data_IF_585054432186
#
_entry.id   IF_585054432186
#
_cell.length_a   1.000
_cell.length_b   1.000
_cell.length_c   1.000
_cell.angle_alpha   90.00
_cell.angle_beta   90.00
_cell.angle_gamma   90.00
#
_symmetry.space_group_name_H-M   'P 1'
#
loop_
_entity.id
_entity.type
_entity.pdbx_description
1 polymer ?
#
# COMPACT_ATOMS: atom_id res chain seq x y z
N UNK A 1 4.81 22.59 -16.16
CA UNK A 1 4.60 21.50 -16.51
C UNK A 1 2.71 22.07 -17.38
N UNK A 2 2.38 21.25 -18.05
CA UNK A 2 0.97 21.21 -18.01
C UNK A 2 0.27 20.03 -17.19
N UNK A 3 -0.78 20.70 -16.29
CA UNK A 3 -1.47 20.11 -14.97
C UNK A 3 -1.79 18.65 -16.33
N UNK A 4 -1.39 17.44 -16.08
CA UNK A 4 -1.35 16.27 -16.33
C UNK A 4 -2.61 15.65 -15.65
N UNK A 5 -3.37 15.56 -16.02
CA UNK A 5 -4.89 14.88 -14.96
C UNK A 5 -4.02 13.58 -14.11
N UNK A 6 -4.56 13.94 -12.69
CA UNK A 6 -4.34 13.01 -11.88
C UNK A 6 -5.36 11.98 -12.26
N UNK A 7 -5.08 10.44 -12.23
CA UNK A 7 -5.60 9.66 -12.48
C UNK A 7 -6.32 9.79 -11.14
N UNK A 8 -7.50 8.94 -11.61
CA UNK A 8 -8.47 8.32 -9.69
C UNK A 8 -8.03 7.43 -9.34
N UNK A 9 -8.05 7.65 -8.19
CA UNK A 9 -7.29 5.88 -7.11
C UNK A 9 -8.51 5.40 -6.71
N UNK A 10 -7.43 3.85 -6.55
CA UNK A 10 -8.33 2.92 -5.14
C UNK A 10 -7.06 2.62 -4.45
N UNK A 11 -7.61 2.54 -3.33
CA UNK A 11 -6.88 1.81 -1.82
C UNK A 11 -7.48 0.69 -2.05
N UNK A 12 -6.28 -0.16 -2.07
CA UNK A 12 -6.63 -1.53 -1.70
C UNK A 12 -5.97 -2.40 -0.29
N UNK A 13 -6.87 -2.12 0.50
CA UNK A 13 -7.00 -2.34 1.84
C UNK A 13 -6.67 -3.99 2.02
N UNK A 14 -5.58 -4.33 2.55
CA UNK A 14 -4.92 -6.20 2.77
C UNK A 14 -4.71 -6.08 3.87
N UNK A 15 -4.67 -5.15 4.77
CA UNK A 15 -4.22 -5.25 5.98
C UNK A 15 -2.44 -4.95 6.65
N UNK A 16 -2.43 -5.24 7.03
CA UNK A 16 -0.71 -5.26 7.93
C UNK A 16 -0.66 -4.17 8.57
N UNK A 17 0.50 -4.31 9.43
CA UNK A 17 1.17 -3.18 10.72
C UNK A 17 0.05 -1.49 10.69
N UNK A 18 -0.11 -1.10 9.50
CA UNK A 18 -0.32 0.43 9.34
C UNK A 18 -2.04 0.21 9.56
N UNK A 19 -3.14 -1.19 9.62
CA UNK A 19 -4.34 -1.26 9.95
C UNK A 19 -4.39 -1.56 11.33
N UNK A 20 -3.27 -2.30 12.48
CA UNK A 20 -3.35 -2.62 13.57
C UNK A 20 -2.92 -1.82 14.81
N UNK A 21 -4.01 -1.69 15.84
CA UNK A 21 -3.80 -0.98 17.30
C UNK A 21 -3.06 -1.66 17.87
N UNK A 22 -2.32 -1.34 18.68
CA UNK A 22 -1.79 -2.19 19.91
C UNK A 22 -2.89 -1.30 21.15
N UNK A 23 -3.32 -2.22 21.72
CA UNK A 23 -3.30 -1.97 23.35
C UNK A 23 -2.38 -1.88 24.19
N UNK A 24 -1.74 -0.95 25.56
CA UNK A 24 -1.36 -1.34 26.40
C UNK A 24 -1.54 -2.26 27.37
N UNK A 25 -0.84 -3.39 26.59
CA UNK A 25 -0.63 -4.88 27.62
C UNK A 25 -1.42 -6.46 26.58
N UNK A 26 -2.02 -5.98 26.11
CA UNK A 26 -2.76 -6.87 24.68
C UNK A 26 -2.10 -6.80 23.72
N UNK A 27 -1.90 -8.03 23.12
CA UNK A 27 -0.72 -7.92 21.37
C UNK A 27 -1.93 -7.08 20.78
N UNK A 28 -0.87 -6.84 19.05
CA UNK A 28 -1.33 -6.06 17.96
C UNK A 28 -2.58 -6.92 17.25
N UNK A 29 -3.95 -5.89 17.68
CA UNK A 29 -5.17 -6.64 16.87
C UNK A 29 -5.73 -5.74 15.71
N UNK A 30 -5.93 -5.85 14.34
CA UNK A 30 -6.71 -5.61 13.78
C UNK A 30 -7.95 -4.46 13.78
N UNK A 31 -7.52 -3.30 13.89
CA UNK A 31 -8.20 -1.93 14.57
C UNK A 31 -9.11 -1.40 13.40
N UNK A 32 -8.50 -1.09 12.54
CA UNK A 32 -8.95 -0.35 10.95
C UNK A 32 -9.77 -1.32 9.97
N UNK A 33 -10.84 -1.06 9.11
CA UNK A 33 -11.10 -1.46 7.94
C UNK A 33 -10.26 -0.19 7.06
N UNK A 34 -10.58 -0.89 5.88
CA UNK A 34 -10.08 -0.01 5.12
C UNK A 34 -10.64 1.37 4.89
N UNK A 35 -12.02 1.81 4.72
CA UNK A 35 -12.88 3.34 5.20
C UNK A 35 -12.25 4.03 6.28
N UNK A 36 -11.92 3.52 7.23
CA UNK A 36 -11.82 4.09 8.71
C UNK A 36 -9.69 4.07 8.45
N UNK A 37 -9.05 3.41 7.79
CA UNK A 37 -7.28 3.89 7.42
C UNK A 37 -7.63 5.25 6.74
N UNK A 38 -8.26 5.17 5.21
CA UNK A 38 -8.23 6.39 5.04
C UNK A 38 -8.75 7.97 5.31
N UNK A 39 -9.72 7.44 6.75
CA UNK A 39 -10.26 8.65 7.26
C UNK A 39 -9.54 9.18 8.46
N UNK A 40 -8.40 8.01 8.93
CA UNK A 40 -7.42 8.51 9.80
C UNK A 40 -5.98 9.44 9.00
N UNK A 41 -6.05 9.56 7.94
CA UNK A 41 -5.03 10.20 7.10
C UNK A 41 -5.59 11.24 6.20
N UNK A 42 -4.62 12.39 7.32
CA UNK A 42 -5.01 13.71 6.65
C UNK A 42 -4.26 14.10 5.17
N UNK A 43 -5.37 14.53 4.69
CA UNK A 43 -5.37 14.66 3.05
C UNK A 43 -5.80 13.76 2.31
N UNK A 44 -6.32 12.67 2.40
CA UNK A 44 -6.83 11.50 1.92
C UNK A 44 -8.43 11.43 1.54
N UNK A 45 -8.75 12.02 2.48
CA UNK A 45 -10.37 12.57 2.27
C UNK A 45 -10.04 13.61 1.51
N UNK A 46 -9.59 14.16 1.13
CA UNK A 46 -9.36 15.54 -0.23
C UNK A 46 -9.38 14.93 -1.46
N UNK A 47 -8.40 13.78 -1.85
CA UNK A 47 -8.84 13.25 -3.20
C UNK A 47 -9.36 13.09 -3.67
N UNK A 48 -9.83 13.44 -4.72
CA UNK A 48 -10.84 13.29 -5.88
C UNK A 48 -10.75 12.07 -6.37
N UNK A 49 -11.70 11.26 -6.65
CA UNK A 49 -12.01 10.03 -6.86
C UNK A 49 -11.45 9.14 -6.49
N UNK A 50 -11.21 9.26 -5.09
CA UNK A 50 -10.87 7.93 -4.39
C UNK A 50 -11.46 7.47 -3.97
N UNK A 51 -11.65 5.88 -4.47
CA UNK A 51 -12.42 4.61 -3.78
C UNK A 51 -11.63 3.87 -3.14
N UNK A 52 -11.94 3.19 -1.59
CA UNK A 52 -11.23 2.21 -1.18
C UNK A 52 -12.17 0.53 -1.39
N UNK A 53 -11.05 -0.20 -1.19
CA UNK A 53 -11.48 -1.71 -1.52
C UNK A 53 -10.54 -2.54 -0.44
N UNK A 54 -11.66 -3.32 0.90
CA UNK A 54 -11.03 -3.82 1.31
C UNK A 54 -11.36 -5.27 0.71
N UNK A 55 -9.79 -5.95 0.98
CA UNK A 55 -10.15 -7.93 0.81
C UNK A 55 -10.68 -8.53 2.13
N UNK A 56 -11.59 -9.28 1.47
CA UNK A 56 -12.37 -9.95 2.63
C UNK A 56 -11.40 -10.88 3.86
N UNK A 57 -9.93 -11.70 3.27
CA UNK A 57 -9.29 -11.82 3.99
C UNK A 57 -8.02 -11.19 4.12
N UNK A 58 -7.58 -10.64 5.32
CA UNK A 58 -6.44 -9.89 5.57
C UNK A 58 -5.52 -10.32 6.62
N UNK A 59 -4.67 -11.90 5.80
CA UNK A 59 -3.77 -12.63 6.60
C UNK A 59 -2.60 -11.64 6.95
N UNK A 60 -2.18 -12.19 8.18
CA UNK A 60 -0.82 -11.91 8.71
C UNK A 60 0.34 -11.53 7.27
N UNK A 61 0.80 -10.81 7.10
CA UNK A 61 1.86 -10.58 6.03
C UNK A 61 3.03 -11.62 6.52
N UNK A 62 2.98 -12.26 7.68
CA UNK A 62 4.23 -13.52 8.09
C UNK A 62 3.69 -14.53 8.54
N UNK A 63 2.59 -14.67 8.02
CA UNK A 63 2.05 -15.99 7.36
C UNK A 63 1.51 -15.81 6.22
N UNK A 64 1.52 -15.06 5.51
CA UNK A 64 0.74 -15.34 4.15
C UNK A 64 1.16 -16.34 3.04
N UNK A 65 0.57 -17.09 2.69
CA UNK A 65 0.08 -18.28 1.63
C UNK A 65 0.42 -17.95 0.10
N UNK A 66 1.10 -18.30 -0.78
CA UNK A 66 0.97 -18.32 -2.32
C UNK A 66 -0.18 -18.06 -2.67
N UNK A 67 -0.91 -18.43 -2.68
CA UNK A 67 -2.46 -18.03 -3.23
C UNK A 67 -3.27 -16.89 -2.49
N UNK A 68 -2.82 -16.86 -1.63
CA UNK A 68 -3.26 -15.50 -0.90
C UNK A 68 -2.33 -14.30 -1.23
N UNK A 69 -0.80 -14.31 -1.44
CA UNK A 69 -0.34 -13.33 -2.19
C UNK A 69 -0.79 -13.30 -3.89
N UNK A 70 -0.63 -14.48 -4.49
CA UNK A 70 -1.49 -14.13 -5.96
C UNK A 70 -3.00 -13.32 -5.76
N UNK A 71 -3.39 -13.57 -4.54
CA UNK A 71 -4.75 -13.01 -4.65
C UNK A 71 -5.08 -11.50 -4.62
N UNK A 72 -4.12 -10.97 -4.14
CA UNK A 72 -3.70 -10.06 -3.62
C UNK A 72 -2.94 -9.25 -4.85
N UNK A 73 -2.05 -9.29 -5.83
CA UNK A 73 -1.45 -9.20 -6.62
C UNK A 73 -2.83 -9.13 -7.93
N UNK A 74 -3.23 -10.22 -8.03
CA UNK A 74 -4.27 -10.66 -9.13
C UNK A 74 -5.31 -9.15 -8.81
N UNK A 75 -5.79 -8.68 -7.57
CA UNK A 75 -6.68 -7.94 -7.33
C UNK A 75 -6.32 -6.35 -7.23
N UNK A 76 -4.71 -6.12 -7.52
CA UNK A 76 -4.31 -5.21 -7.63
C UNK A 76 -4.23 -4.87 -9.47
N UNK A 77 -3.75 -5.69 -10.00
CA UNK A 77 -4.17 -5.72 -11.47
C UNK A 77 -4.99 -5.53 -12.06
N UNK A 78 -5.74 -6.13 -11.18
CA UNK A 78 -7.80 -6.01 -11.65
C UNK A 78 -7.92 -4.74 -11.47
N UNK A 79 -7.91 -3.69 -10.55
CA UNK A 79 -8.02 -2.51 -10.31
C UNK A 79 -7.21 -1.63 -11.56
N UNK A 80 -5.82 -1.87 -11.48
CA UNK A 80 -5.33 -0.99 -12.17
C UNK A 80 -5.82 -1.05 -13.63
N UNK A 81 -6.11 -2.34 -14.26
CA UNK A 81 -6.66 -2.45 -15.91
C UNK A 81 -8.45 -1.21 -15.77
N UNK A 82 -8.87 -1.16 -14.71
CA UNK A 82 -9.98 0.17 -14.75
C UNK A 82 -9.77 0.97 -15.01
N UNK A 83 -8.16 1.24 -15.42
CA UNK A 83 -7.67 2.94 -15.25
C UNK A 83 -7.35 3.50 -13.90
N UNK A 84 -7.02 3.13 -12.86
CA UNK A 84 -7.01 3.78 -11.33
C UNK A 84 -5.93 3.23 -10.92
N UNK A 85 -5.33 4.49 -10.47
CA UNK A 85 -3.84 4.27 -9.94
C UNK A 85 -4.37 3.03 -9.01
N UNK A 86 -3.32 2.71 -8.29
CA UNK A 86 -3.73 1.55 -7.20
C UNK A 86 -3.01 1.65 -5.95
N UNK A 87 -2.78 2.07 -4.90
CA UNK A 87 -2.19 2.19 -3.62
C UNK A 87 -2.79 0.78 -2.61
N UNK A 88 -1.83 0.02 -2.76
CA UNK A 88 -2.11 -1.46 -2.11
C UNK A 88 -1.49 -0.92 -0.18
N UNK A 89 -2.15 -1.01 0.34
CA UNK A 89 -1.66 -1.54 1.89
C UNK A 89 -1.15 -2.92 2.34
N UNK A 90 -0.44 -3.22 2.79
CA UNK A 90 0.28 -4.48 3.12
C UNK A 90 1.22 -4.68 4.43
N UNK A 91 1.11 -6.13 4.89
CA UNK A 91 2.32 -5.96 6.05
C UNK A 91 4.00 -5.73 5.40
N UNK A 92 4.48 -6.13 5.82
CA UNK A 92 5.54 -5.08 5.55
C UNK A 92 6.71 -6.63 5.41
N UNK A 93 6.17 -7.37 5.95
CA UNK A 93 7.30 -8.72 6.36
C UNK A 93 7.31 -9.37 5.07
N UNK A 94 6.42 -9.38 3.98
CA UNK A 94 6.13 -9.95 2.77
C UNK A 94 5.50 -8.96 1.54
N UNK A 95 6.16 -8.02 1.75
CA UNK A 95 5.55 -6.39 1.18
C UNK A 95 6.70 -6.72 -0.35
N UNK A 96 7.58 -7.00 -0.14
CA UNK A 96 8.61 -7.09 -1.43
C UNK A 96 8.21 -8.00 -2.01
N UNK A 97 8.13 -9.22 -1.89
CA UNK A 97 7.64 -10.48 -2.47
C UNK A 97 6.18 -10.39 -3.68
N UNK A 98 5.43 -9.87 -2.27
CA UNK A 98 4.03 -9.70 -3.19
C UNK A 98 3.94 -8.40 -4.40
N UNK A 99 4.92 -7.13 -4.05
CA UNK A 99 5.11 -6.67 -4.81
C UNK A 99 5.58 -6.79 -6.10
N UNK A 100 6.68 -7.36 -6.32
CA UNK A 100 7.24 -8.04 -7.13
C UNK A 100 6.37 -9.45 -7.63
N UNK A 101 6.18 -10.00 -7.09
CA UNK A 101 4.77 -11.09 -8.27
C UNK A 101 3.78 -10.24 -8.64
N UNK A 102 3.32 -9.31 -8.12
CA UNK A 102 2.48 -8.13 -8.81
C UNK A 102 2.95 -7.61 -10.20
N UNK A 103 4.22 -7.20 -9.74
CA UNK A 103 5.22 -6.47 -10.63
C UNK A 103 4.89 -7.36 -11.97
N UNK A 104 5.40 -8.90 -11.90
CA UNK A 104 5.50 -9.91 -12.87
C UNK A 104 3.78 -9.95 -13.41
N UNK A 105 2.93 -9.72 -13.09
CA UNK A 105 1.76 -9.91 -13.33
C UNK A 105 1.71 -8.58 -13.83
N UNK A 106 1.41 -7.25 -13.50
CA UNK A 106 0.96 -6.52 -13.95
C UNK A 106 1.76 -5.58 -15.69
N UNK A 107 0.59 -6.07 -16.52
CA UNK A 107 1.76 -5.64 -18.33
C UNK A 107 0.76 -4.46 -18.62
N UNK A 108 0.19 -3.77 -17.69
CA UNK A 108 -0.33 -2.11 -18.26
C UNK A 108 0.92 -1.00 -17.69
N UNK A 109 0.57 -0.02 -17.86
CA UNK A 109 1.33 0.96 -17.58
C UNK A 109 0.66 2.08 -16.28
N UNK A 110 -0.55 1.17 -15.79
CA UNK A 110 -1.47 1.80 -14.82
C UNK A 110 -0.72 1.78 -13.20
N UNK A 111 -0.38 2.98 -13.18
CA UNK A 111 0.42 2.93 -11.48
C UNK A 111 0.09 2.16 -10.15
N UNK A 112 0.81 1.18 -10.09
CA UNK A 112 0.47 0.42 -8.57
C UNK A 112 1.66 0.67 -7.88
N UNK A 113 1.20 1.29 -6.67
CA UNK A 113 1.79 1.63 -5.52
C UNK A 113 1.59 0.16 -3.99
N UNK A 114 2.42 -0.37 -3.39
CA UNK A 114 2.84 -1.12 -2.48
C UNK A 114 3.27 0.05 -1.29
N UNK A 115 2.54 0.06 -0.70
CA UNK A 115 2.91 0.53 1.11
C UNK A 115 2.23 -0.12 2.44
N UNK A 116 3.03 0.44 3.65
CA UNK A 116 2.30 -0.15 4.76
C UNK A 116 3.14 1.00 5.72
N UNK A 117 3.61 0.06 7.32
CA UNK A 117 3.95 0.47 8.20
C UNK A 117 4.82 -0.24 9.45
N UNK A 118 6.27 0.97 9.68
CA UNK A 118 6.67 -0.35 10.56
C UNK A 118 6.26 -0.21 11.61
N UNK A 119 5.41 0.70 12.40
CA UNK A 119 4.41 1.39 13.77
C UNK A 119 2.67 1.20 13.19
N UNK A 120 2.30 0.42 14.78
CA UNK A 120 1.04 0.35 14.57
C UNK A 120 0.30 1.84 14.25
N UNK A 121 -0.87 1.68 14.17
CA UNK A 121 -2.23 3.06 14.15
C UNK A 121 -1.66 3.90 15.08
N UNK A 122 -1.28 2.59 16.51
CA UNK A 122 -2.26 3.92 17.70
C UNK A 122 -0.60 4.25 18.59
N UNK A 123 0.71 4.30 17.55
CA UNK A 123 2.00 4.32 18.16
C UNK A 123 1.95 6.32 18.14
N UNK A 124 2.54 6.96 18.87
CA UNK A 124 2.92 8.12 18.92
C UNK A 124 3.72 8.44 17.76
N UNK A 125 4.46 8.21 17.34
CA UNK A 125 5.02 8.09 15.62
C UNK A 125 4.84 7.31 14.75
N UNK A 126 3.36 6.65 14.38
CA UNK A 126 2.81 5.57 13.25
C UNK A 126 3.54 6.37 11.84
N UNK A 127 3.85 5.48 11.23
CA UNK A 127 4.75 6.17 9.69
C UNK A 127 3.56 5.43 8.58
N UNK A 128 2.35 4.99 9.00
CA UNK A 128 1.20 4.54 7.99
C UNK A 128 0.95 5.74 7.23
N UNK A 129 0.66 6.94 8.03
CA UNK A 129 -0.27 7.47 7.19
C UNK A 129 0.05 8.45 6.06
N UNK A 130 1.96 9.16 6.66
CA UNK A 130 2.44 9.70 6.09
C UNK A 130 2.56 8.65 4.78
N UNK A 131 3.07 7.47 4.89
CA UNK A 131 3.55 6.80 3.98
C UNK A 131 2.34 6.21 2.97
N UNK A 132 1.10 6.47 3.45
CA UNK A 132 -0.39 5.82 2.61
C UNK A 132 -0.85 7.20 1.81
N UNK A 133 -0.31 7.85 2.42
CA UNK A 133 -0.49 9.86 1.30
C UNK A 133 0.02 9.66 0.67
N UNK A 134 1.75 9.52 0.70
CA UNK A 134 2.63 9.16 -0.75
C UNK A 134 2.37 8.25 -1.58
N UNK A 135 2.14 7.20 -1.31
CA UNK A 135 1.50 5.94 -2.01
C UNK A 135 0.57 6.33 -2.89
N UNK A 136 -0.79 6.87 -2.46
CA UNK A 136 -2.11 7.54 -2.94
C UNK A 136 -1.41 8.36 -4.28
N UNK A 137 -0.78 9.52 -3.81
CA UNK A 137 0.12 10.70 -4.66
C UNK A 137 0.84 10.05 -5.86
N UNK A 138 1.40 9.03 -5.61
CA UNK A 138 2.18 8.30 -6.88
C UNK A 138 1.30 7.43 -7.98
N UNK A 139 0.61 6.55 -7.15
CA UNK A 139 -0.53 5.85 -7.60
C UNK A 139 -1.13 7.02 -8.56
N UNK A 140 -1.32 8.01 -8.75
CA UNK A 140 -2.35 9.48 -9.03
C UNK A 140 -1.52 9.82 -10.16
N UNK A 141 -0.12 9.39 -10.44
CA UNK A 141 0.64 10.37 -10.80
C UNK A 141 1.05 9.88 -12.41
N UNK A 142 0.58 10.33 -13.49
CA UNK A 142 1.09 10.02 -14.85
C UNK A 142 2.57 9.75 -14.99
N UNK A 143 3.37 10.50 -14.21
CA UNK A 143 4.96 10.45 -14.37
C UNK A 143 5.13 8.93 -13.78
N UNK A 144 4.37 8.54 -13.06
CA UNK A 144 4.64 6.81 -12.36
C UNK A 144 4.30 6.04 -13.72
N UNK A 145 3.66 6.26 -14.57
CA UNK A 145 3.12 5.49 -15.58
C UNK A 145 4.09 5.03 -16.52
N UNK A 146 3.86 3.39 -16.43
CA UNK A 146 4.94 2.48 -17.53
C UNK A 146 6.53 2.17 -16.17
N UNK A 147 6.68 2.90 -15.17
CA UNK A 147 7.65 2.58 -14.37
C UNK A 147 7.72 0.82 -13.65
N UNK A 148 6.53 0.47 -13.83
CA UNK A 148 6.23 -1.17 -13.42
C UNK A 148 5.69 -0.89 -11.99
N UNK A 149 5.85 -2.02 -11.24
CA UNK A 149 4.96 -1.86 -9.46
C UNK A 149 6.09 -1.39 -8.68
N UNK A 150 5.38 -0.62 -7.72
CA UNK A 150 6.36 0.18 -6.94
C UNK A 150 6.10 0.27 -5.35
N UNK A 151 7.01 0.57 -4.61
CA UNK A 151 6.96 0.53 -3.14
C UNK A 151 7.61 1.70 -2.95
N UNK A 152 6.80 2.48 -1.79
CA UNK A 152 6.42 3.70 -1.35
C UNK A 152 6.17 3.86 0.16
N UNK A 153 7.71 4.30 0.37
CA UNK A 153 8.03 3.28 2.22
C UNK A 153 8.91 5.33 2.85
N UNK A 154 8.91 5.55 3.52
CA UNK A 154 9.44 6.74 4.43
C UNK A 154 10.02 8.13 3.57
N UNK A 155 8.94 8.32 2.45
CA UNK A 155 9.69 9.34 1.53
C UNK A 155 10.21 9.01 0.47
N UNK A 156 10.55 7.33 -0.11
CA UNK A 156 10.98 6.80 -0.80
C UNK A 156 10.33 6.56 -1.69
N UNK A 157 10.38 6.11 -3.12
CA UNK A 157 10.06 5.28 -4.04
C UNK A 157 10.82 4.35 -4.72
N UNK A 158 10.74 3.50 -4.84
CA UNK A 158 11.28 2.03 -4.80
C UNK A 158 10.97 0.94 -5.92
N UNK A 159 11.54 0.48 -6.47
CA UNK A 159 11.20 -0.16 -8.06
C UNK A 159 10.64 -2.13 -7.26
N UNK A 160 9.43 -2.35 -7.28
CA UNK A 160 9.66 -3.65 -6.75
C UNK A 160 10.38 -4.86 -6.72
N UNK A 161 11.14 -4.76 -8.55
CA UNK A 161 11.85 -5.85 -8.31
C UNK A 161 13.27 -5.51 -7.94
N UNK A 162 13.39 -4.47 -7.22
CA UNK A 162 15.25 -4.02 -6.56
C UNK A 162 14.85 -4.01 -4.95
N UNK A 163 13.59 -3.47 -4.62
CA UNK A 163 13.40 -3.08 -2.94
C UNK A 163 13.61 -4.19 -2.17
N UNK A 164 14.18 -4.22 -1.15
CA UNK A 164 14.28 -5.70 -0.08
C UNK A 164 14.45 -4.82 1.30
N UNK A 165 13.47 -4.89 2.44
CA UNK A 165 13.04 -5.11 3.76
C UNK A 165 14.88 -5.06 4.59
N UNK A 166 15.22 -4.26 4.49
CA UNK A 166 16.85 -4.11 5.28
C UNK A 166 16.85 -4.26 7.24
N UNK A 167 15.84 -3.77 7.36
CA UNK A 167 15.58 -3.75 9.08
C UNK A 167 14.47 -4.43 9.18
N UNK A 168 14.49 -4.77 10.68
CA UNK A 168 12.97 -5.38 10.99
C UNK A 168 12.55 -4.19 11.91
N UNK A 169 13.16 -3.11 12.19
CA UNK A 169 12.52 -1.88 13.21
C UNK A 169 12.46 -0.37 12.83
N UNK A 170 13.43 0.11 11.78
CA UNK A 170 13.66 1.43 11.45
C UNK A 170 12.57 2.12 10.36
N UNK A 171 12.11 2.98 10.68
CA UNK A 171 11.12 3.69 9.23
C UNK A 171 11.43 3.28 8.04
N UNK A 172 13.01 3.73 8.06
CA UNK A 172 13.59 3.38 6.47
C UNK A 172 13.73 1.85 6.21
N UNK A 173 12.74 1.12 6.61
CA UNK A 173 13.15 -0.64 6.54
C UNK A 173 13.54 -0.80 5.05
N UNK A 174 13.11 0.07 3.75
CA UNK A 174 12.98 -0.77 2.71
C UNK A 174 14.40 0.11 1.89
#
# INVERSE_FOLDING_TARGET
>A
MPDAELLPVTILAVGGTIAMASDAGAGTSPALDGEALVAAVPGLGQVSDLRVRSLPNRPSSAQLTCPEALAIARAAVEEAALGRGVAVTHGTDTLEEVAFLCDLLHAGDTPIVFTGAMRPSSAAGADGPANLLDAAAVARSPAAAGLGVLVVFAGEIHAARAVRKADSTAMSAF
#
